data_IF_198128110080
#
_entry.id   IF_198128110080
#
_cell.length_a   1.000
_cell.length_b   1.000
_cell.length_c   1.000
_cell.angle_alpha   90.00
_cell.angle_beta   90.00
_cell.angle_gamma   90.00
#
_symmetry.space_group_name_H-M   'P 1'
#
loop_
_entity.id
_entity.type
_entity.pdbx_description
1 polymer ?
#
# COMPACT_ATOMS: atom_id res chain seq x y z
N UNK A 1 15.83 26.21 6.46
CA UNK A 1 16.66 24.57 6.70
C UNK A 1 15.79 23.81 7.34
N UNK A 2 14.60 23.53 7.03
CA UNK A 2 13.71 21.84 7.95
C UNK A 2 13.98 21.21 6.75
N UNK A 3 14.91 21.17 6.20
CA UNK A 3 15.00 20.05 5.04
C UNK A 3 15.17 18.43 5.59
N UNK A 4 16.58 18.20 6.35
CA UNK A 4 16.73 17.34 6.80
C UNK A 4 16.15 16.60 7.67
N UNK A 5 15.73 17.29 8.49
CA UNK A 5 14.86 16.75 9.47
C UNK A 5 13.53 16.02 9.23
N UNK A 6 13.22 16.87 8.22
CA UNK A 6 11.70 16.54 7.95
C UNK A 6 11.70 15.09 6.77
N UNK A 7 13.00 15.34 6.00
CA UNK A 7 13.16 13.75 5.23
C UNK A 7 13.72 13.24 6.06
N UNK A 8 13.68 12.82 7.44
CA UNK A 8 14.08 11.59 8.34
C UNK A 8 12.78 11.20 8.91
N UNK A 9 11.97 12.37 9.58
CA UNK A 9 10.48 12.20 9.81
C UNK A 9 9.15 11.60 9.41
N UNK A 10 9.45 11.89 7.62
CA UNK A 10 8.57 11.80 6.33
C UNK A 10 9.08 10.60 5.95
N UNK A 11 10.37 9.66 6.08
CA UNK A 11 10.80 8.19 5.54
C UNK A 11 9.41 7.47 5.92
N UNK A 12 9.33 7.25 7.24
CA UNK A 12 8.18 6.28 7.16
C UNK A 12 7.03 6.20 6.99
N UNK A 13 6.28 7.63 6.38
CA UNK A 13 5.34 7.63 6.23
C UNK A 13 5.24 7.75 4.86
N UNK A 14 6.52 7.79 3.86
CA UNK A 14 6.08 8.00 2.41
C UNK A 14 5.94 6.10 2.31
N UNK A 15 6.51 5.01 3.36
CA UNK A 15 6.33 3.72 3.09
C UNK A 15 4.62 3.69 3.09
N UNK A 16 4.08 4.10 4.10
CA UNK A 16 2.40 4.03 4.55
C UNK A 16 2.04 4.42 3.19
N UNK A 17 2.21 5.17 2.58
CA UNK A 17 2.05 6.19 1.65
C UNK A 17 2.06 5.37 0.38
N UNK A 18 2.82 4.91 -0.20
CA UNK A 18 3.02 3.73 -1.21
C UNK A 18 2.26 2.84 -1.18
N UNK A 19 2.06 2.17 0.18
CA UNK A 19 1.52 1.19 0.38
C UNK A 19 -0.39 1.16 0.04
N UNK A 20 -0.78 2.67 0.39
CA UNK A 20 -2.29 3.43 0.31
C UNK A 20 -2.44 3.42 -0.94
N UNK A 21 -1.04 4.05 -1.69
CA UNK A 21 -1.34 4.47 -3.15
C UNK A 21 -1.21 3.09 -4.17
N UNK A 22 -0.57 2.52 -4.40
CA UNK A 22 -0.87 0.86 -4.68
C UNK A 22 -1.95 0.49 -4.36
N UNK A 23 -2.57 0.40 -3.19
CA UNK A 23 -4.26 -0.28 -2.94
C UNK A 23 -5.58 0.76 -3.56
N UNK A 24 -4.98 1.84 -3.70
CA UNK A 24 -6.01 3.00 -4.76
C UNK A 24 -5.69 2.45 -6.36
N UNK A 25 -4.49 2.22 -6.77
CA UNK A 25 -4.95 1.99 -8.08
C UNK A 25 -5.20 0.72 -8.29
N UNK A 26 -5.66 -0.23 -7.34
CA UNK A 26 -6.32 -1.60 -7.88
C UNK A 26 -8.08 -0.97 -8.04
N UNK A 27 -8.15 -0.90 -9.43
CA UNK A 27 -9.11 -0.75 -10.07
C UNK A 27 -10.00 -2.02 -9.71
N UNK A 28 -10.22 -2.74 -9.34
CA UNK A 28 -10.92 -3.41 -8.34
C UNK A 28 -11.31 -2.94 -7.39
N UNK A 29 -10.87 -2.76 -6.13
CA UNK A 29 -11.66 -1.46 -4.99
C UNK A 29 -12.10 -0.65 -5.46
N UNK A 30 -11.04 0.64 -6.14
CA UNK A 30 -11.40 1.58 -6.18
C UNK A 30 -13.00 2.32 -7.27
N UNK A 31 -13.58 0.66 -8.05
CA UNK A 31 -14.47 0.56 -8.86
C UNK A 31 -15.71 0.20 -8.62
N UNK A 32 -15.28 0.05 -6.39
CA UNK A 32 -16.67 -0.49 -5.83
C UNK A 32 -17.70 -1.06 -6.04
N UNK A 33 -17.06 -2.56 -6.89
CA UNK A 33 -17.82 -3.81 -7.85
C UNK A 33 -17.98 -4.54 -6.62
N UNK A 34 -17.87 -4.39 -5.62
CA UNK A 34 -17.81 -5.46 -4.59
C UNK A 34 -19.54 -5.01 -3.69
N UNK A 35 -20.23 -5.08 -3.65
CA UNK A 35 -21.80 -5.42 -3.00
C UNK A 35 -21.64 -5.47 -1.85
N UNK A 36 -20.72 -6.77 -1.54
CA UNK A 36 -20.25 -7.84 -0.29
C UNK A 36 -18.84 -7.51 0.90
N UNK A 37 -19.17 -7.00 1.64
CA UNK A 37 -18.23 -6.66 2.68
C UNK A 37 -16.97 -7.78 2.90
N UNK A 38 -17.61 -8.64 2.73
CA UNK A 38 -16.53 -9.87 2.37
C UNK A 38 -15.54 -9.63 1.36
N UNK A 39 -16.01 -9.57 -0.18
CA UNK A 39 -14.95 -10.01 -0.78
C UNK A 39 -14.24 -8.29 -0.88
N UNK A 40 -14.39 -7.76 -0.82
CA UNK A 40 -13.71 -5.99 -0.13
C UNK A 40 -12.48 -6.31 0.52
N UNK A 41 -13.12 -7.13 1.60
CA UNK A 41 -11.91 -7.77 2.88
C UNK A 41 -11.18 -8.60 2.07
N UNK A 42 -11.36 -9.26 1.43
CA UNK A 42 -10.47 -10.54 0.45
C UNK A 42 -9.76 -10.02 -0.28
N UNK A 43 -10.32 -8.72 -1.04
CA UNK A 43 -9.40 -8.07 -2.03
C UNK A 43 -8.25 -7.26 -1.20
N UNK A 44 -8.63 -6.63 -0.24
CA UNK A 44 -7.45 -6.11 0.67
C UNK A 44 -6.29 -6.96 1.29
N UNK A 45 -6.85 -8.13 1.84
CA UNK A 45 -5.97 -8.98 2.17
C UNK A 45 -4.62 -9.89 1.17
N UNK A 46 -5.43 -9.86 -0.38
CA UNK A 46 -4.60 -10.38 -1.54
C UNK A 46 -3.99 -9.24 -2.01
N UNK A 47 -3.85 -7.80 -1.95
CA UNK A 47 -2.89 -6.78 -1.78
C UNK A 47 -2.21 -6.52 -1.20
N UNK A 48 -2.33 -6.94 0.39
CA UNK A 48 -1.73 -6.67 1.30
C UNK A 48 -0.53 -7.80 1.27
N UNK A 49 -0.93 -8.98 0.74
CA UNK A 49 0.03 -10.16 0.77
C UNK A 49 0.79 -10.17 -0.48
N UNK A 50 0.73 -9.73 -1.60
CA UNK A 50 1.35 -9.39 -3.06
C UNK A 50 1.95 -8.22 -2.50
N UNK A 51 1.90 -6.74 -1.78
CA UNK A 51 2.56 -5.88 -1.32
C UNK A 51 3.75 -6.56 -0.49
N UNK A 52 3.29 -7.01 0.26
CA UNK A 52 4.45 -7.30 1.41
C UNK A 52 5.53 -8.88 0.45
N UNK A 53 4.99 -9.44 -0.39
CA UNK A 53 5.55 -10.19 -1.25
C UNK A 53 6.64 -9.46 -1.79
N UNK A 54 6.13 -8.56 -2.45
CA UNK A 54 6.74 -7.53 -3.79
C UNK A 54 7.58 -6.90 -2.70
N UNK A 55 7.53 -6.30 -1.58
CA UNK A 55 8.54 -5.78 -0.46
C UNK A 55 9.88 -6.72 -0.14
N UNK A 56 9.61 -7.80 0.21
CA UNK A 56 10.30 -8.40 0.24
C UNK A 56 11.54 -9.20 -0.43
N UNK A 57 10.94 -9.48 -1.84
CA UNK A 57 11.89 -9.72 -2.87
C UNK A 57 12.53 -8.55 -3.47
N UNK A 58 12.01 -7.05 -3.29
CA UNK A 58 12.96 -6.21 -3.65
C UNK A 58 14.18 -5.71 -2.35
N UNK A 59 13.94 -6.03 -1.27
CA UNK A 59 14.50 -6.06 -0.53
C UNK A 59 15.86 -7.11 -0.36
N UNK A 60 15.88 -7.79 -1.11
CA UNK A 60 17.14 -9.15 -1.12
C UNK A 60 17.98 -8.76 -2.40
N UNK A 61 17.87 -7.68 -3.31
CA UNK A 61 18.48 -7.60 -4.51
C UNK A 61 19.53 -6.23 -4.12
#
# INVERSE_FOLDING_TARGET
DFGDQQRVRYRGRNVVERCFNKLKQWRGIAMRSDKTARNYHAGLRLAATLHWLTSTFSNTA
#
